data_IF_329547792619
#
_entry.id   IF_329547792619
#
_cell.length_a   1.000
_cell.length_b   1.000
_cell.length_c   1.000
_cell.angle_alpha   90.00
_cell.angle_beta   90.00
_cell.angle_gamma   90.00
#
_symmetry.space_group_name_H-M   'P 1'
#
loop_
_entity.id
_entity.type
_entity.pdbx_description
1 polymer ?
#
# COMPACT_ATOMS: atom_id res chain seq x y z
N UNK A 1 -7.24 -2.44 -12.67
CA UNK A 1 -6.27 -2.42 -13.09
C UNK A 1 -6.62 -4.30 -13.56
N UNK A 2 -7.38 -5.02 -12.61
CA UNK A 2 -7.11 -6.58 -13.16
C UNK A 2 -8.09 -7.19 -14.59
N UNK A 3 -9.46 -5.94 -14.18
CA UNK A 3 -10.65 -5.74 -14.86
C UNK A 3 -10.32 -5.03 -16.45
N UNK A 4 -9.47 -4.21 -16.32
CA UNK A 4 -8.63 -3.39 -17.43
C UNK A 4 -8.15 -4.78 -18.50
N UNK A 5 -6.93 -5.35 -17.29
CA UNK A 5 -6.26 -6.12 -18.49
C UNK A 5 -6.78 -7.79 -19.04
N UNK A 6 -8.13 -7.70 -18.04
CA UNK A 6 -8.36 -8.94 -18.37
C UNK A 6 -9.58 -8.77 -19.92
N UNK A 7 -10.21 -7.52 -20.00
CA UNK A 7 -10.66 -7.09 -20.97
C UNK A 7 -9.91 -6.69 -22.25
N UNK A 8 -8.78 -6.04 -21.53
CA UNK A 8 -7.52 -6.67 -22.98
C UNK A 8 -7.73 -7.69 -23.53
N UNK A 9 -7.78 -8.99 -22.46
CA UNK A 9 -7.33 -10.20 -23.28
C UNK A 9 -8.30 -10.40 -24.26
N UNK A 10 -9.88 -10.23 -23.52
CA UNK A 10 -10.88 -10.52 -24.49
C UNK A 10 -11.81 -11.03 -23.43
N UNK A 11 -11.44 -11.21 -22.05
CA UNK A 11 -11.99 -11.69 -21.45
C UNK A 11 -13.51 -10.81 -20.64
N UNK A 12 -14.64 -11.74 -21.16
CA UNK A 12 -16.11 -10.79 -20.46
C UNK A 12 -15.69 -10.55 -19.34
N UNK A 13 -15.32 -9.00 -18.48
CA UNK A 13 -15.34 -8.77 -16.83
C UNK A 13 -16.62 -8.01 -16.38
N UNK A 14 -17.27 -8.50 -15.65
CA UNK A 14 -18.38 -7.48 -14.85
C UNK A 14 -17.56 -6.66 -13.51
N UNK A 15 -16.91 -5.62 -13.07
CA UNK A 15 -16.36 -5.23 -11.98
C UNK A 15 -17.95 -4.36 -11.03
N UNK A 16 -17.33 -5.10 -9.91
CA UNK A 16 -18.71 -3.85 -9.25
C UNK A 16 -18.20 -3.22 -7.78
N UNK A 17 -18.81 -1.93 -8.38
CA UNK A 17 -18.04 -0.83 -7.27
C UNK A 17 -19.65 -0.49 -6.29
N UNK A 18 -19.37 -0.41 -4.83
CA UNK A 18 -20.54 -0.39 -4.12
C UNK A 18 -20.89 1.17 -3.60
N UNK A 19 -20.05 1.66 -4.31
CA UNK A 19 -20.16 3.45 -3.99
C UNK A 19 -20.28 4.03 -5.45
N UNK A 20 -21.43 5.35 -5.91
CA UNK A 20 -22.07 5.93 -6.60
C UNK A 20 -20.35 6.41 -7.56
N UNK A 21 -19.20 6.29 -7.16
CA UNK A 21 -18.20 6.94 -7.67
C UNK A 21 -16.70 6.35 -6.80
N UNK A 22 -15.72 7.14 -7.23
CA UNK A 22 -14.15 6.38 -6.55
C UNK A 22 -13.73 7.48 -5.93
N UNK A 23 -14.63 8.37 -5.24
CA UNK A 23 -14.17 9.22 -4.40
C UNK A 23 -14.12 8.56 -2.74
N UNK A 24 -12.43 8.72 -2.42
CA UNK A 24 -12.24 8.47 -0.78
C UNK A 24 -11.31 8.94 -0.36
N UNK A 25 -11.48 9.67 0.47
CA UNK A 25 -10.62 10.68 1.51
C UNK A 25 -9.42 9.81 2.35
N UNK A 26 -8.71 10.40 2.36
CA UNK A 26 -7.37 9.39 2.97
C UNK A 26 -6.99 8.36 2.66
N UNK A 27 -7.15 7.60 1.04
CA UNK A 27 -6.76 6.33 1.06
C UNK A 27 -5.50 6.17 -0.85
N UNK A 28 -4.62 5.71 -0.30
CA UNK A 28 -4.16 5.34 -1.56
C UNK A 28 -3.43 6.11 -2.44
N UNK A 29 -2.35 7.11 -1.78
CA UNK A 29 -2.22 8.03 -2.69
C UNK A 29 -0.77 7.98 -3.31
N UNK A 30 -0.19 6.99 -3.24
CA UNK A 30 1.06 6.42 -4.08
C UNK A 30 1.32 5.43 -5.10
N UNK A 31 1.56 5.94 -5.68
CA UNK A 31 1.69 5.33 -7.16
C UNK A 31 3.39 5.06 -7.37
N UNK A 32 3.88 3.86 -7.16
CA UNK A 32 5.28 3.56 -7.01
C UNK A 32 5.84 3.05 -8.53
N UNK A 33 7.05 3.31 -8.46
CA UNK A 33 7.94 2.77 -9.61
C UNK A 33 7.58 1.73 -10.63
N UNK A 34 7.10 0.68 -9.89
CA UNK A 34 6.84 -0.95 -10.53
C UNK A 34 5.53 -0.53 -11.22
N UNK A 35 4.14 0.28 -10.77
CA UNK A 35 3.34 0.35 -10.95
C UNK A 35 3.24 1.63 -12.50
N UNK A 36 4.06 2.40 -12.33
CA UNK A 36 4.61 3.47 -13.54
C UNK A 36 4.79 2.52 -14.57
N UNK A 37 5.67 1.78 -14.14
CA UNK A 37 6.69 0.49 -14.96
C UNK A 37 5.65 -0.17 -16.03
N UNK A 38 4.28 -0.91 -15.24
CA UNK A 38 3.00 -1.40 -15.77
C UNK A 38 2.63 -0.10 -16.99
N UNK A 39 1.67 0.64 -16.03
CA UNK A 39 1.38 1.95 -17.11
C UNK A 39 2.31 2.27 -18.77
N UNK A 40 3.62 2.07 -18.27
CA UNK A 40 4.25 2.17 -19.76
C UNK A 40 4.60 1.11 -20.76
N UNK A 41 4.64 -0.18 -19.83
CA UNK A 41 4.25 -1.80 -20.58
C UNK A 41 2.82 -1.60 -21.22
N UNK A 42 1.90 -0.94 -20.81
CA UNK A 42 0.40 -0.79 -21.46
C UNK A 42 0.29 0.21 -22.59
N UNK A 43 1.27 1.04 -22.59
CA UNK A 43 1.04 2.19 -23.40
C UNK A 43 0.76 3.13 -22.84
N UNK A 44 0.41 3.15 -21.41
CA UNK A 44 -0.88 4.08 -21.07
C UNK A 44 -0.18 5.39 -20.55
N UNK A 45 1.47 5.18 -20.13
CA UNK A 45 2.02 5.81 -19.50
C UNK A 45 1.71 7.45 -19.35
N UNK A 46 2.35 7.98 -20.85
CA UNK A 46 2.13 9.43 -21.24
C UNK A 46 0.72 9.88 -20.98
N UNK A 47 -0.30 9.21 -21.27
CA UNK A 47 -1.45 9.69 -20.23
C UNK A 47 -2.07 10.04 -19.18
N UNK A 48 -1.21 8.80 -18.12
CA UNK A 48 -1.51 8.96 -17.05
C UNK A 48 -0.69 10.47 -16.45
N UNK A 49 0.43 10.38 -17.01
CA UNK A 49 1.47 11.66 -16.21
C UNK A 49 0.78 12.98 -16.74
N UNK A 50 -0.22 13.11 -17.83
CA UNK A 50 -1.17 14.23 -17.84
C UNK A 50 -1.75 14.40 -16.39
N UNK A 51 -1.89 13.93 -15.79
CA UNK A 51 -3.20 13.79 -14.63
C UNK A 51 -2.08 14.68 -13.98
N UNK A 52 -3.37 15.37 -12.73
CA UNK A 52 -2.31 16.16 -11.59
C UNK A 52 -1.82 15.31 -10.88
N UNK A 53 -0.17 15.67 -10.35
CA UNK A 53 0.48 14.59 -9.70
C UNK A 53 1.58 15.58 -9.05
N UNK A 54 2.06 14.89 -8.06
CA UNK A 54 3.73 15.26 -7.67
C UNK A 54 4.61 14.55 -7.53
N UNK A 55 6.00 14.78 -7.91
CA UNK A 55 7.07 13.54 -7.93
C UNK A 55 7.55 13.68 -7.00
N UNK A 56 7.55 12.29 -6.33
CA UNK A 56 8.87 12.38 -5.20
C UNK A 56 9.92 11.43 -5.64
N UNK A 57 11.19 12.17 -5.79
CA UNK A 57 12.28 11.20 -6.74
C UNK A 57 13.43 10.74 -5.13
N UNK A 58 12.95 11.38 -3.89
CA UNK A 58 13.77 11.12 -2.69
C UNK A 58 13.00 11.26 -1.01
N UNK A 59 12.94 10.40 -0.64
CA UNK A 59 12.10 10.60 1.19
C UNK A 59 13.45 10.94 1.80
N UNK A 60 12.80 11.95 2.48
CA UNK A 60 13.54 12.37 3.37
C UNK A 60 12.95 12.09 4.77
N UNK A 61 13.52 11.86 5.94
CA UNK A 61 13.01 11.97 7.59
C UNK A 61 13.99 12.48 8.34
N UNK A 62 13.16 13.23 9.20
CA UNK A 62 13.94 13.83 10.88
C UNK A 62 13.78 12.71 11.84
N UNK A 63 15.06 12.69 12.27
CA UNK A 63 14.61 11.67 13.73
C UNK A 63 15.28 12.62 14.73
N UNK A 64 15.02 12.93 15.62
CA UNK A 64 15.51 13.59 16.76
C UNK A 64 16.39 15.33 16.18
N UNK A 65 15.93 16.04 15.25
CA UNK A 65 16.42 16.88 14.91
C UNK A 65 17.41 16.63 13.84
N UNK A 66 17.61 15.00 13.29
CA UNK A 66 18.70 14.86 12.62
C UNK A 66 17.89 14.33 10.86
N UNK A 67 18.25 14.93 10.23
CA UNK A 67 17.90 14.57 8.53
C UNK A 67 18.64 13.24 7.93
N UNK A 68 17.91 12.65 7.52
CA UNK A 68 18.64 11.75 6.58
C UNK A 68 17.45 11.02 5.44
N UNK A 69 18.67 10.86 4.17
CA UNK A 69 17.27 10.26 3.38
C UNK A 69 17.49 9.10 3.29
N UNK A 70 16.03 8.69 3.43
CA UNK A 70 15.45 7.19 3.43
C UNK A 70 15.80 6.77 2.31
N UNK A 71 15.30 6.79 1.31
CA UNK A 71 15.03 6.62 -0.11
C UNK A 71 15.66 7.51 -1.10
N UNK A 72 15.89 6.98 -1.94
CA UNK A 72 16.34 7.80 -3.72
C UNK A 72 15.91 6.70 -4.68
N UNK A 73 15.23 7.46 -5.04
CA UNK A 73 14.41 6.59 -6.45
C UNK A 73 15.25 7.23 -7.62
N UNK A 74 15.84 7.78 -8.20
CA UNK A 74 16.71 8.26 -9.24
C UNK A 74 17.60 7.66 -10.05
N UNK A 75 17.95 6.58 -9.07
CA UNK A 75 18.69 5.37 -9.54
C UNK A 75 18.34 4.05 -10.12
N UNK A 76 17.11 4.00 -10.05
CA UNK A 76 15.89 2.71 -10.43
C UNK A 76 15.84 2.98 -12.04
N UNK A 77 16.39 1.51 -12.43
CA UNK A 77 16.09 0.87 -13.53
C UNK A 77 14.78 0.65 -14.17
N UNK A 78 14.00 2.07 -14.02
CA UNK A 78 12.54 2.87 -14.61
C UNK A 78 12.41 3.42 -15.67
N UNK A 79 11.36 3.47 -16.29
CA UNK A 79 10.93 5.05 -16.82
C UNK A 79 10.59 5.95 -16.28
N UNK A 80 9.62 5.63 -15.00
CA UNK A 80 9.79 7.10 -14.48
C UNK A 80 10.51 6.41 -12.87
N UNK A 81 11.32 7.74 -12.02
CA UNK A 81 12.62 7.69 -11.38
C UNK A 81 11.80 8.56 -9.94
N UNK A 82 10.74 8.08 -9.61
CA UNK A 82 9.71 8.78 -8.98
C UNK A 82 8.55 7.82 -8.49
N UNK A 83 8.56 8.16 -7.30
CA UNK A 83 6.86 8.17 -6.70
C UNK A 83 5.96 9.21 -6.74
N UNK A 84 4.73 9.01 -8.03
CA UNK A 84 3.73 9.68 -7.94
C UNK A 84 2.72 9.74 -7.12
N UNK A 85 2.90 10.82 -6.40
CA UNK A 85 1.80 11.24 -5.52
C UNK A 85 0.40 11.80 -6.19
N UNK A 86 -0.62 11.31 -6.15
CA UNK A 86 -1.80 11.47 -6.40
C UNK A 86 -2.99 11.25 -5.51
N UNK A 87 -4.08 11.51 -5.96
CA UNK A 87 -5.23 10.64 -5.47
C UNK A 87 -5.50 9.46 -6.02
N UNK A 88 -6.52 8.52 -4.76
CA UNK A 88 -6.34 7.59 -5.87
C UNK A 88 -7.96 7.24 -6.63
N UNK A 89 -9.01 8.12 -6.44
CA UNK A 89 -9.97 8.67 -7.36
C UNK A 89 -9.54 8.58 -8.65
N UNK A 90 -8.81 9.83 -9.07
CA UNK A 90 -7.88 9.97 -10.17
C UNK A 90 -7.36 8.85 -11.01
N UNK A 91 -6.61 8.12 -10.27
CA UNK A 91 -5.86 6.66 -10.79
C UNK A 91 -6.77 5.91 -11.07
N UNK A 92 -8.13 5.33 -10.04
CA UNK A 92 -9.07 4.62 -10.84
C UNK A 92 -9.99 4.55 -11.90
N UNK A 93 -10.77 6.12 -11.91
CA UNK A 93 -11.20 6.84 -12.99
C UNK A 93 -10.38 7.05 -13.83
N UNK A 94 -8.89 6.71 -14.33
CA UNK A 94 -8.12 7.06 -15.54
C UNK A 94 -8.34 5.52 -16.12
N UNK A 95 -8.02 4.29 -15.07
CA UNK A 95 -8.18 3.19 -15.60
C UNK A 95 -9.17 2.78 -15.91
N UNK A 96 -10.12 2.73 -15.07
CA UNK A 96 -12.01 2.58 -15.65
C UNK A 96 -12.34 3.26 -16.79
N UNK A 97 -11.52 4.70 -17.11
CA UNK A 97 -12.03 5.11 -18.62
C UNK A 97 -11.40 4.31 -19.31
N UNK A 98 -9.69 3.73 -19.16
CA UNK A 98 -9.33 3.11 -20.52
C UNK A 98 -9.81 1.79 -20.36
N UNK A 99 -10.45 1.21 -19.69
CA UNK A 99 -10.94 -0.20 -19.54
C UNK A 99 -12.28 -0.10 -20.36
N UNK A 100 -13.31 1.05 -20.20
CA UNK A 100 -14.06 0.96 -21.09
C UNK A 100 -14.25 0.84 -22.74
N UNK A 101 -13.10 1.24 -23.40
CA UNK A 101 -12.41 0.77 -24.83
C UNK A 101 -12.17 -0.26 -24.76
N UNK A 102 -12.64 -1.42 -24.11
CA UNK A 102 -13.21 -2.66 -24.44
C UNK A 102 -14.22 -3.44 -24.54
N UNK A 103 -14.77 -3.60 -25.50
CA UNK A 103 -16.29 -3.88 -25.45
C UNK A 103 -16.71 -5.02 -24.09
N UNK A 104 -15.64 -6.06 -23.88
CA UNK A 104 -16.14 -7.70 -22.89
C UNK A 104 -16.01 -6.32 -21.20
N UNK A 105 -16.05 -5.14 -20.98
CA UNK A 105 -15.71 -4.86 -19.85
C UNK A 105 -16.99 -3.65 -18.95
N UNK A 106 -17.23 -4.47 -18.43
CA UNK A 106 -18.24 -3.06 -17.79
C UNK A 106 -18.30 -3.18 -16.15
N UNK A 107 -19.10 -1.89 -15.81
CA UNK A 107 -18.34 -1.38 -14.36
C UNK A 107 -19.70 -0.85 -13.60
N UNK A 108 -20.32 -1.54 -12.71
CA UNK A 108 -21.18 -1.21 -12.29
C UNK A 108 -21.22 -0.87 -11.13
N UNK A 109 -21.63 0.29 -11.07
CA UNK A 109 -21.47 1.36 -9.59
C UNK A 109 -22.22 1.04 -8.63
N UNK A 110 -22.38 1.43 -7.51
CA UNK A 110 -23.64 1.36 -6.15
C UNK A 110 -24.21 -0.12 -6.38
N UNK A 111 -23.22 -0.95 -7.17
CA UNK A 111 -23.19 -2.38 -6.66
C UNK A 111 -22.94 -3.10 -5.58
N UNK A 112 -23.10 -3.29 -4.50
CA UNK A 112 -22.31 -3.80 -3.20
C UNK A 112 -22.33 -5.40 -3.27
N UNK A 113 -21.53 -6.02 -3.48
CA UNK A 113 -21.19 -7.63 -3.34
C UNK A 113 -21.54 -7.95 -1.48
N UNK A 114 -22.87 -9.08 -1.10
CA UNK A 114 -23.48 -9.33 0.30
C UNK A 114 -23.59 -11.04 -0.08
N UNK A 115 -23.18 -11.54 -0.66
CA UNK A 115 -22.85 -12.85 -0.66
C UNK A 115 -22.48 -13.80 -2.12
N UNK A 116 -22.11 -14.88 -1.60
CA UNK A 116 -21.40 -15.57 -2.89
C UNK A 116 -22.67 -16.48 -3.11
N UNK A 117 -22.77 -16.87 -4.45
CA UNK A 117 -24.01 -17.46 -5.03
C UNK A 117 -22.90 -19.18 -5.36
N UNK A 118 -23.58 -20.23 -4.91
CA UNK A 118 -22.97 -21.49 -5.17
C UNK A 118 -23.56 -22.63 -5.92
N UNK A 119 -23.25 -22.77 -6.89
CA UNK A 119 -23.76 -24.38 -7.11
C UNK A 119 -22.40 -25.70 -7.53
N UNK A 120 -23.15 -26.70 -6.82
CA UNK A 120 -22.54 -27.69 -6.33
C UNK A 120 -21.48 -27.89 -5.89
N UNK A 121 -21.40 -26.91 -4.94
CA UNK A 121 -20.61 -26.43 -3.87
C UNK A 121 -19.01 -25.61 -4.50
N UNK A 122 -19.71 -25.23 -5.59
CA UNK A 122 -18.08 -24.05 -6.25
C UNK A 122 -19.01 -23.12 -6.41
N UNK A 123 -18.37 -21.49 -6.08
CA UNK A 123 -18.84 -20.44 -6.32
C UNK A 123 -18.93 -19.85 -7.96
N UNK A 124 -20.27 -19.90 -8.21
CA UNK A 124 -20.49 -20.04 -9.40
C UNK A 124 -21.20 -17.93 -9.67
N UNK A 125 -21.07 -16.90 -8.52
CA UNK A 125 -21.54 -15.69 -8.87
C UNK A 125 -21.78 -15.18 -7.44
N UNK A 126 -22.17 -13.32 -7.68
CA UNK A 126 -22.14 -12.82 -6.64
C UNK A 126 -23.76 -12.15 -6.68
N UNK A 127 -24.24 -12.54 -5.02
CA UNK A 127 -25.64 -11.42 -4.58
C UNK A 127 -25.28 -10.08 -4.95
N UNK A 128 -25.38 -9.25 -5.27
CA UNK A 128 -25.11 -7.66 -5.14
C UNK A 128 -26.81 -6.74 -5.05
N UNK A 129 -26.77 -6.07 -3.58
CA UNK A 129 -27.15 -4.73 -3.31
C UNK A 129 -27.33 -3.88 -4.46
N UNK A 130 -27.90 -3.42 -5.01
CA UNK A 130 -28.21 -2.54 -6.43
C UNK A 130 -29.29 -1.18 -5.73
N UNK A 131 -28.83 -0.54 -6.39
CA UNK A 131 -30.20 0.56 -6.45
C UNK A 131 -31.86 0.30 -6.48
N UNK A 132 -31.86 -0.80 -7.11
CA UNK A 132 -33.25 -1.32 -7.52
C UNK A 132 -33.86 -2.28 -6.92
N UNK A 133 -32.71 -2.89 -5.75
CA UNK A 133 -32.98 -3.79 -5.07
C UNK A 133 -31.79 -4.82 -5.02
N UNK A 134 -32.04 -6.34 -5.25
CA UNK A 134 -31.17 -7.35 -5.15
C UNK A 134 -30.62 -8.28 -6.37
N UNK A 135 -29.27 -8.32 -6.66
CA UNK A 135 -29.55 -8.95 -8.49
C UNK A 135 -28.59 -10.25 -7.73
N UNK A 136 -28.54 -10.86 -8.92
CA UNK A 136 -27.65 -12.26 -8.84
C UNK A 136 -26.91 -11.96 -10.29
N UNK A 137 -26.00 -12.00 -10.10
CA UNK A 137 -24.71 -12.03 -11.34
C UNK A 137 -24.15 -13.45 -11.10
N UNK A 138 -24.16 -14.35 -12.50
CA UNK A 138 -23.62 -15.31 -12.57
C UNK A 138 -21.94 -14.75 -13.43
N UNK A 139 -20.77 -16.11 -12.91
CA UNK A 139 -19.69 -15.91 -13.70
C UNK A 139 -18.67 -17.09 -13.35
N UNK A 140 -18.36 -17.35 -14.31
CA UNK A 140 -16.94 -18.66 -14.15
C UNK A 140 -16.01 -18.55 -12.89
N UNK A 141 -15.95 -17.42 -12.52
CA UNK A 141 -14.74 -17.07 -11.54
C UNK A 141 -15.02 -15.78 -10.78
N UNK A 142 -15.54 -15.63 -9.84
CA UNK A 142 -15.29 -14.62 -9.04
C UNK A 142 -14.47 -14.05 -8.43
N UNK A 143 -13.95 -12.94 -8.22
CA UNK A 143 -12.37 -11.95 -7.97
C UNK A 143 -12.53 -11.39 -6.71
N UNK A 144 -12.61 -11.80 -5.16
CA UNK A 144 -12.68 -10.96 -4.18
C UNK A 144 -11.54 -9.72 -4.63
N UNK A 145 -11.26 -8.49 -4.53
CA UNK A 145 -11.06 -7.24 -4.86
C UNK A 145 -11.87 -6.27 -4.10
N UNK A 146 -12.34 -6.74 -2.63
CA UNK A 146 -12.98 -5.75 -2.07
C UNK A 146 -12.37 -5.54 -0.78
N UNK A 147 -11.47 -5.57 -0.23
CA UNK A 147 -10.57 -4.77 0.22
C UNK A 147 -10.17 -5.44 1.76
N UNK A 148 -9.87 -4.98 2.98
CA UNK A 148 -9.41 -5.28 3.88
C UNK A 148 -10.48 -6.30 5.27
N UNK A 149 -11.74 -5.68 4.72
CA UNK A 149 -13.18 -6.19 5.33
C UNK A 149 -14.41 -7.49 4.61
N UNK A 150 -13.18 -7.55 3.29
CA UNK A 150 -13.96 -8.45 2.06
C UNK A 150 -14.64 -9.35 2.46
N UNK A 151 -16.45 -9.18 1.93
CA UNK A 151 -17.09 -9.81 2.34
C UNK A 151 -17.14 -11.10 1.24
N UNK A 152 -16.41 -11.31 0.17
CA UNK A 152 -15.88 -12.39 -0.52
C UNK A 152 -14.78 -13.53 0.66
N UNK A 153 -14.26 -13.04 1.09
CA UNK A 153 -13.81 -14.02 2.02
C UNK A 153 -14.07 -14.72 3.51
N UNK A 154 -14.77 -13.60 3.58
CA UNK A 154 -15.87 -14.00 4.94
C UNK A 154 -16.97 -14.97 4.48
N UNK A 155 -17.36 -14.75 3.37
CA UNK A 155 -18.92 -15.97 2.98
C UNK A 155 -18.55 -17.03 2.77
N UNK A 156 -17.08 -17.03 2.15
CA UNK A 156 -16.18 -18.10 1.33
C UNK A 156 -15.25 -18.93 2.75
N UNK A 157 -15.51 -18.63 3.63
CA UNK A 157 -15.04 -18.85 5.21
C UNK A 157 -13.06 -19.52 4.66
N UNK A 158 -12.84 -18.43 4.55
CA UNK A 158 -11.24 -18.00 4.45
C UNK A 158 -10.35 -17.73 5.44
N UNK A 159 -9.38 -18.90 5.86
CA UNK A 159 -8.77 -18.46 7.49
C UNK A 159 -7.51 -17.31 7.00
N UNK A 160 -7.64 -16.84 7.92
CA UNK A 160 -7.07 -15.29 8.26
C UNK A 160 -5.88 -15.18 9.09
N UNK A 161 -4.68 -15.45 8.64
CA UNK A 161 -3.37 -15.31 9.42
C UNK A 161 -3.24 -13.94 9.96
N UNK A 162 -3.41 -13.81 11.09
CA UNK A 162 -2.95 -12.21 11.84
C UNK A 162 -1.85 -11.74 12.00
N UNK A 163 -1.27 -10.39 11.58
CA UNK A 163 -0.64 -10.33 12.16
C UNK A 163 -0.24 -9.10 13.50
N UNK A 164 0.35 -9.04 15.08
CA UNK A 164 -0.49 -8.18 16.04
C UNK A 164 0.49 -6.86 14.92
N UNK A 165 0.01 -5.64 15.09
CA UNK A 165 0.42 -4.48 14.85
C UNK A 165 0.55 -3.60 15.62
N UNK A 166 0.77 -2.86 16.46
CA UNK A 166 1.37 -2.25 17.28
C UNK A 166 0.86 -0.49 17.42
N UNK A 167 0.45 -0.09 16.14
CA UNK A 167 0.20 1.48 16.15
C UNK A 167 -1.31 1.23 15.45
N UNK A 168 -1.52 2.47 15.36
CA UNK A 168 -2.78 3.04 14.51
C UNK A 168 -1.96 4.75 13.60
N UNK A 169 -3.17 5.46 13.10
CA UNK A 169 -2.56 6.22 12.41
C UNK A 169 -4.44 7.06 12.14
N UNK A 170 -3.54 8.40 12.65
CA UNK A 170 -4.68 9.58 12.86
C UNK A 170 -4.61 10.52 12.03
N UNK A 171 -5.42 10.57 10.71
CA UNK A 171 -5.02 11.56 9.12
C UNK A 171 -6.28 12.67 9.61
N UNK A 172 -5.49 13.69 9.04
CA UNK A 172 -6.18 15.28 9.58
C UNK A 172 -4.98 15.84 7.87
N UNK A 173 -6.10 17.12 7.77
CA UNK A 173 -5.15 18.20 6.43
C UNK A 173 -5.07 19.14 7.39
N UNK A 174 -3.74 20.21 7.28
CA UNK A 174 -3.15 21.35 7.35
C UNK A 174 -3.21 22.46 5.92
N UNK A 175 -3.27 23.08 6.31
CA UNK A 175 -2.89 23.78 5.23
C UNK A 175 -1.37 24.42 5.49
N UNK A 176 -0.59 23.95 3.64
CA UNK A 176 0.43 24.31 3.70
C UNK A 176 1.39 25.75 2.49
N UNK A 177 2.51 26.26 3.43
CA UNK A 177 2.71 27.59 2.99
C UNK A 177 3.90 27.32 1.70
N UNK A 178 4.51 28.07 0.86
CA UNK A 178 5.51 27.73 -0.27
C UNK A 178 6.57 27.84 0.86
N UNK A 179 6.81 28.19 2.31
CA UNK A 179 8.20 28.11 3.26
C UNK A 179 8.16 26.77 4.04
N UNK A 180 7.00 26.05 3.59
CA UNK A 180 6.95 25.03 4.19
C UNK A 180 8.35 24.19 3.42
N UNK A 181 8.82 22.75 4.45
CA UNK A 181 9.54 21.72 3.69
C UNK A 181 9.05 20.90 2.51
N UNK A 182 9.77 20.94 1.19
CA UNK A 182 9.03 20.55 0.26
C UNK A 182 9.09 19.05 -0.03
N UNK A 183 10.15 18.23 0.96
CA UNK A 183 10.81 16.75 0.53
C UNK A 183 10.62 16.19 1.94
N UNK A 184 9.91 16.90 3.17
CA UNK A 184 10.30 16.19 4.26
C UNK A 184 8.70 15.03 4.75
N UNK A 185 8.78 13.80 4.43
CA UNK A 185 7.86 12.88 4.61
C UNK A 185 7.21 12.77 6.12
N UNK A 186 8.56 12.61 6.93
CA UNK A 186 8.42 12.16 8.11
C UNK A 186 8.74 12.76 9.49
N UNK A 187 8.48 12.94 10.78
CA UNK A 187 9.24 13.34 11.73
C UNK A 187 9.05 12.67 12.74
N UNK A 188 9.83 12.42 13.53
CA UNK A 188 10.21 11.30 14.54
C UNK A 188 11.04 12.10 15.92
N UNK A 189 10.28 12.73 17.04
CA UNK A 189 10.46 13.23 18.14
C UNK A 189 9.35 13.46 19.10
N UNK A 190 10.03 13.09 20.78
CA UNK A 190 9.04 13.42 21.49
C UNK A 190 7.96 12.22 21.99
N UNK A 191 9.19 11.62 21.97
CA UNK A 191 7.70 9.80 21.24
C UNK A 191 6.75 9.73 20.49
N UNK A 192 6.93 10.94 19.60
CA UNK A 192 5.81 10.85 18.37
C UNK A 192 6.39 10.23 16.83
N UNK A 193 5.32 10.39 16.15
CA UNK A 193 5.80 10.41 14.43
C UNK A 193 4.81 10.94 13.82
N UNK A 194 5.05 11.34 12.78
CA UNK A 194 4.59 12.48 11.99
C UNK A 194 4.97 12.57 10.96
N UNK A 195 3.87 11.83 9.88
CA UNK A 195 4.04 11.98 8.09
C UNK A 195 3.47 12.90 7.65
N UNK A 196 3.87 13.61 6.89
CA UNK A 196 3.51 14.86 6.03
C UNK A 196 3.50 14.97 4.56
N UNK A 197 2.67 14.27 3.84
CA UNK A 197 2.41 13.92 2.62
C UNK A 197 1.97 15.51 1.91
N UNK A 198 2.67 16.10 1.26
CA UNK A 198 2.53 17.73 0.58
C UNK A 198 1.53 17.09 -0.57
N UNK A 199 0.36 18.23 -0.59
CA UNK A 199 -0.77 17.83 -1.56
C UNK A 199 -0.65 19.68 -2.30
N UNK A 200 0.27 20.36 -2.55
CA UNK A 200 0.18 21.41 -3.53
C UNK A 200 -0.16 22.83 -2.01
N UNK A 201 -1.79 22.80 -2.29
CA UNK A 201 -2.15 23.77 -0.90
C UNK A 201 -2.35 23.22 0.66
N UNK A 202 -2.13 21.80 0.54
CA UNK A 202 -2.48 21.32 2.05
C UNK A 202 -0.95 20.20 2.70
N UNK A 203 -0.81 19.51 3.70
CA UNK A 203 -0.23 18.59 4.01
C UNK A 203 -1.56 17.66 4.47
N UNK A 204 -1.70 16.37 3.40
CA UNK A 204 -1.87 15.34 3.90
C UNK A 204 -1.20 14.55 5.59
N UNK A 205 -1.87 15.30 6.75
CA UNK A 205 -1.04 14.29 7.71
C UNK A 205 -1.28 13.49 8.34
N UNK A 206 -0.55 12.46 8.91
CA UNK A 206 -0.45 11.36 10.01
C UNK A 206 0.39 11.05 10.84
N UNK A 207 -0.36 11.66 11.89
CA UNK A 207 -0.13 11.05 13.57
C UNK A 207 -0.16 9.50 13.46
N UNK A 208 1.17 8.61 14.07
CA UNK A 208 1.25 7.50 14.82
C UNK A 208 0.93 7.53 15.83
N UNK A 209 0.43 6.60 16.33
CA UNK A 209 -0.42 6.56 18.36
C UNK A 209 -0.44 5.04 18.16
N UNK A 210 -0.24 4.88 19.26
CA UNK A 210 -0.38 3.13 20.07
C UNK A 210 -1.58 3.04 19.43
N UNK A 211 -1.70 1.42 19.26
CA UNK A 211 -2.74 0.79 18.98
C UNK A 211 -3.73 1.12 20.00
N UNK A 212 -5.21 1.48 19.42
CA UNK A 212 -5.94 1.02 20.43
C UNK A 212 -6.41 2.53 21.27
N UNK A 213 -5.40 3.42 21.21
CA UNK A 213 -5.01 4.69 22.34
C UNK A 213 -6.00 6.32 21.77
N UNK A 214 -7.17 5.88 20.41
CA UNK A 214 -7.49 6.88 19.90
C UNK A 214 -8.34 7.54 20.77
N UNK A 215 -9.35 6.86 21.69
CA UNK A 215 -10.54 7.29 22.65
C UNK A 215 -9.95 7.91 24.14
N UNK A 216 -8.63 7.61 24.31
CA UNK A 216 -7.51 8.26 25.00
C UNK A 216 -7.29 9.34 25.07
N UNK A 217 -6.53 9.80 23.90
CA UNK A 217 -6.23 11.25 23.16
C UNK A 217 -7.50 11.98 22.97
N UNK A 218 -8.26 11.37 22.29
CA UNK A 218 -9.74 11.90 22.45
C UNK A 218 -10.23 12.90 23.87
N UNK A 219 -10.18 11.89 24.61
CA UNK A 219 -10.62 12.32 25.95
C UNK A 219 -9.64 13.73 26.96
N UNK A 220 -8.47 13.26 26.14
CA UNK A 220 -7.79 14.10 26.63
C UNK A 220 -7.67 15.52 25.65
N UNK A 221 -8.76 15.89 25.10
CA UNK A 221 -9.25 17.32 24.40
C UNK A 221 -8.59 17.31 23.20
N UNK A 222 -9.02 18.49 21.96
CA UNK A 222 -8.07 18.82 21.00
C UNK A 222 -6.74 19.53 20.82
N UNK A 223 -7.18 20.71 21.89
CA UNK A 223 -6.22 21.20 22.60
C UNK A 223 -4.88 20.39 22.64
N UNK A 224 -4.57 19.39 23.64
CA UNK A 224 -3.70 18.51 23.43
C UNK A 224 -3.62 17.63 22.03
N UNK A 225 -3.70 17.64 21.02
CA UNK A 225 -3.81 16.94 19.63
C UNK A 225 -3.09 17.87 19.20
N UNK A 226 -3.36 19.28 19.55
CA UNK A 226 -3.03 20.34 18.72
C UNK A 226 -1.62 20.71 19.10
N UNK A 227 -1.10 20.59 20.59
CA UNK A 227 -0.03 20.77 20.91
C UNK A 227 0.91 19.72 20.82
N UNK A 228 0.66 18.50 20.73
CA UNK A 228 1.43 17.46 19.95
C UNK A 228 2.21 17.84 18.78
N UNK A 229 1.05 18.13 17.98
CA UNK A 229 1.75 19.01 16.36
C UNK A 229 2.54 19.87 16.39
N UNK A 230 2.21 20.52 17.28
CA UNK A 230 3.13 21.71 17.56
C UNK A 230 4.56 21.40 18.20
N UNK A 231 4.83 20.97 18.80
CA UNK A 231 5.62 19.84 19.55
C UNK A 231 6.94 19.02 18.43
N UNK A 232 6.03 18.36 17.39
CA UNK A 232 6.76 17.76 16.61
C UNK A 232 6.93 18.62 15.43
N UNK A 233 6.27 19.26 15.01
CA UNK A 233 6.53 20.21 13.97
C UNK A 233 5.93 21.40 14.15
N UNK A 234 7.22 22.31 14.58
CA UNK A 234 7.04 24.11 15.00
C UNK A 234 6.50 24.88 13.97
N UNK A 235 7.29 24.25 12.72
CA UNK A 235 6.80 25.06 11.50
C UNK A 235 5.07 25.39 10.92
N UNK A 236 4.21 24.19 11.47
CA UNK A 236 3.22 24.11 11.20
C UNK A 236 2.86 25.69 12.12
N UNK A 237 3.09 26.01 13.23
CA UNK A 237 3.14 27.14 13.91
C UNK A 237 1.18 27.10 14.22
N UNK A 238 0.35 28.37 14.10
CA UNK A 238 -0.93 28.35 14.36
C UNK A 238 -1.90 27.87 13.42
N UNK A 239 -1.47 26.93 12.22
CA UNK A 239 -2.19 26.43 11.41
C UNK A 239 -2.71 25.37 11.82
N UNK A 240 -1.94 24.59 12.72
CA UNK A 240 -3.01 23.34 13.64
C UNK A 240 -4.59 24.13 14.41
N UNK A 241 -4.50 25.01 14.43
CA UNK A 241 -6.09 25.33 15.01
C UNK A 241 -7.06 25.48 13.53
N UNK A 242 -6.55 25.62 12.46
CA UNK A 242 -7.42 24.62 11.62
C UNK A 242 -8.24 23.60 11.92
N UNK A 243 -7.67 22.53 13.02
CA UNK A 243 -8.35 21.33 13.57
C UNK A 243 -9.54 21.93 14.67
N UNK A 244 -10.49 21.79 14.11
CA UNK A 244 -11.96 22.71 14.95
C UNK A 244 -12.22 21.72 15.66
N UNK A 245 -12.48 20.51 15.39
CA UNK A 245 -13.68 19.02 15.90
C UNK A 245 -12.29 17.72 15.59
N UNK A 246 -12.87 17.16 16.17
CA UNK A 246 -12.98 15.45 15.96
C UNK A 246 -13.20 15.11 14.69
N UNK A 247 -14.30 15.32 13.84
CA UNK A 247 -14.50 15.19 12.88
C UNK A 247 -13.62 14.85 11.56
N UNK A 248 -12.62 16.33 12.05
CA UNK A 248 -11.86 16.50 10.56
C UNK A 248 -10.54 15.39 10.92
N UNK A 249 -10.17 14.72 11.82
CA UNK A 249 -9.18 13.71 12.37
C UNK A 249 -10.03 12.35 12.48
N UNK A 250 -9.17 11.29 11.12
CA UNK A 250 -9.84 10.17 10.86
C UNK A 250 -8.68 9.33 11.20
N UNK A 251 -9.67 8.33 12.29
CA UNK A 251 -8.54 7.25 12.55
C UNK A 251 -8.71 5.46 11.32
N UNK A 252 -6.99 5.75 10.93
CA UNK A 252 -7.30 4.51 10.17
C UNK A 252 -6.16 3.39 11.24
N UNK A 253 -7.20 2.49 11.36
CA UNK A 253 -6.75 0.80 12.16
C UNK A 253 -5.71 0.44 11.45
N UNK A 254 -4.40 0.21 11.99
CA UNK A 254 -3.69 -0.38 11.00
C UNK A 254 -3.59 -2.12 11.01
N UNK A 255 -4.15 -2.65 10.01
CA UNK A 255 -4.13 -4.27 10.36
C UNK A 255 -3.26 -4.79 9.04
N UNK A 256 -2.33 -5.90 9.42
CA UNK A 256 -1.43 -7.05 8.68
C UNK A 256 -2.14 -7.71 8.63
N UNK A 257 -3.01 -8.83 7.96
CA UNK A 257 -2.94 -10.37 8.02
C UNK A 257 -2.73 -10.85 6.93
N UNK A 258 -2.89 -11.74 6.29
CA UNK A 258 -3.39 -12.86 5.02
C UNK A 258 -3.88 -14.18 5.01
N UNK A 259 -4.67 -14.46 4.08
CA UNK A 259 -5.49 -15.49 3.98
C UNK A 259 -4.13 -16.48 3.85
N UNK A 260 -4.51 -17.58 4.68
CA UNK A 260 -3.88 -18.75 4.33
C UNK A 260 -3.66 -19.86 3.03
N UNK A 261 -5.12 -19.93 2.57
CA UNK A 261 -5.79 -20.28 1.19
C UNK A 261 -6.00 -19.11 0.57
N UNK A 262 -5.76 -18.62 -0.59
CA UNK A 262 -6.39 -17.55 -1.18
C UNK A 262 -7.53 -17.91 -1.96
N UNK A 263 -8.07 -18.91 -2.27
CA UNK A 263 -8.95 -19.40 -3.28
C UNK A 263 -9.84 -20.73 -2.57
N UNK A 264 -10.97 -20.97 -3.96
CA UNK A 264 -11.94 -22.02 -3.37
C UNK A 264 -12.37 -22.30 -4.57
N UNK A 265 -13.29 -23.21 -5.07
CA UNK A 265 -13.05 -23.64 -6.44
C UNK A 265 -14.59 -22.50 -6.63
N UNK A 266 -14.02 -21.60 -7.84
CA UNK A 266 -14.53 -20.23 -8.09
C UNK A 266 -14.52 -19.33 -7.80
N UNK A 267 -13.28 -19.07 -6.80
CA UNK A 267 -13.32 -17.81 -5.85
C UNK A 267 -11.70 -17.65 -6.01
N UNK A 268 -10.85 -16.45 -5.99
CA UNK A 268 -9.67 -16.27 -5.69
C UNK A 268 -10.03 -14.87 -5.20
N UNK A 269 -8.54 -14.20 -3.80
CA UNK A 269 -8.99 -13.05 -3.32
C UNK A 269 -7.53 -12.83 -3.45
N UNK A 270 -7.51 -11.35 -4.31
CA UNK A 270 -6.11 -10.39 -4.15
C UNK A 270 -6.14 -9.37 -3.73
N UNK A 271 -5.01 -8.69 -3.36
CA UNK A 271 -4.94 -7.63 -2.81
C UNK A 271 -5.14 -7.68 -1.15
N UNK A 272 -6.06 -6.56 -0.93
CA UNK A 272 -5.88 -6.13 0.29
C UNK A 272 -7.25 -7.40 0.89
N UNK A 273 -8.01 -7.69 0.29
CA UNK A 273 -8.99 -9.09 0.27
C UNK A 273 -7.93 -10.44 0.97
N UNK A 274 -7.05 -10.28 -0.12
CA UNK A 274 -6.10 -11.68 0.47
C UNK A 274 -5.27 -11.38 1.66
N UNK A 275 -4.17 -9.82 1.57
CA UNK A 275 -3.21 -9.67 2.46
C UNK A 275 -3.23 -8.19 2.51
N UNK A 276 -4.06 -7.95 3.72
CA UNK A 276 -4.01 -6.51 4.45
C UNK A 276 -2.77 -5.89 4.75
N UNK A 277 -2.06 -4.95 4.50
CA UNK A 277 -0.89 -4.20 4.32
C UNK A 277 -0.97 -3.16 5.29
N UNK A 278 0.23 -2.61 5.81
CA UNK A 278 -0.05 -1.50 6.79
C UNK A 278 0.27 -0.08 5.66
N UNK A 279 -0.12 1.02 6.06
CA UNK A 279 0.37 2.08 5.16
C UNK A 279 1.44 2.81 4.77
N UNK A 280 2.31 1.77 6.22
CA UNK A 280 3.58 2.87 6.11
C UNK A 280 4.66 1.98 4.59
N UNK A 281 4.84 3.22 3.84
CA UNK A 281 5.75 3.29 2.80
C UNK A 281 4.61 3.30 1.49
N UNK A 282 3.84 3.41 1.58
CA UNK A 282 2.23 3.51 0.42
C UNK A 282 2.15 2.07 -0.46
N UNK A 283 2.52 0.41 0.03
CA UNK A 283 3.17 -0.41 -0.70
C UNK A 283 1.80 -1.38 -0.86
N UNK A 284 0.45 -0.91 -0.64
CA UNK A 284 -0.57 -1.70 -0.43
C UNK A 284 -1.23 -2.00 -1.84
N UNK A 285 -1.42 -0.54 -2.13
CA UNK A 285 -1.89 -0.94 -3.62
C UNK A 285 -0.65 -0.94 -4.69
N UNK A 286 -0.02 -0.94 -4.38
CA UNK A 286 1.35 -1.39 -5.47
C UNK A 286 1.31 -2.93 -5.66
N UNK A 287 1.42 -3.56 -4.49
CA UNK A 287 1.30 -4.83 -4.01
C UNK A 287 0.33 -5.63 -4.74
N UNK A 288 -1.36 -4.50 -4.85
CA UNK A 288 -2.13 -5.40 -5.17
C UNK A 288 -2.40 -5.45 -6.98
N UNK A 289 -1.62 -4.37 -7.05
CA UNK A 289 -1.50 -3.87 -8.90
C UNK A 289 -0.67 -5.21 -9.61
N UNK A 290 0.54 -5.46 -8.72
CA UNK A 290 0.96 -6.56 -9.39
C UNK A 290 0.39 -7.88 -8.96
N UNK A 291 -0.20 -8.06 -8.05
CA UNK A 291 -1.52 -9.04 -7.57
C UNK A 291 -2.31 -9.21 -9.49
N UNK A 292 -2.66 -7.91 -9.10
CA UNK A 292 -3.55 -7.80 -10.74
C UNK A 292 -2.67 -8.01 -12.18
N UNK A 293 -1.53 -7.76 -11.83
CA UNK A 293 -0.53 -8.43 -13.55
C UNK A 293 -0.50 -9.73 -13.17
N UNK A 294 0.04 -10.70 -12.25
CA UNK A 294 0.41 -12.07 -11.98
C UNK A 294 -1.12 -12.39 -12.35
N UNK A 295 -2.32 -11.88 -11.59
CA UNK A 295 -3.90 -12.86 -11.83
C UNK A 295 -3.85 -12.67 -13.51
N UNK A 296 -3.61 -11.64 -14.25
CA UNK A 296 -3.88 -11.70 -15.56
C UNK A 296 -3.52 -12.87 -16.27
N UNK A 297 -1.80 -12.34 -16.22
CA UNK A 297 -0.74 -12.94 -16.79
C UNK A 297 -1.33 -14.32 -16.62
N UNK A 298 -1.95 -15.28 -15.46
CA UNK A 298 -2.12 -16.83 -15.07
C UNK A 298 -3.43 -17.17 -15.91
N UNK A 299 -4.36 -16.33 -15.69
CA UNK A 299 -5.74 -16.71 -16.01
C UNK A 299 -6.61 -15.89 -17.04
N UNK A 300 -6.23 -15.33 -17.75
CA UNK A 300 -6.38 -14.76 -19.13
C UNK A 300 -6.61 -16.38 -20.21
N UNK A 301 -5.52 -17.02 -20.39
CA UNK A 301 -6.06 -17.77 -21.58
C UNK A 301 -6.93 -18.79 -20.89
N UNK A 302 -6.71 -19.21 -19.39
CA UNK A 302 -7.37 -20.36 -18.74
C UNK A 302 -9.38 -20.44 -19.18
N UNK A 303 -9.34 -18.78 -18.85
CA UNK A 303 -10.36 -17.94 -18.30
C UNK A 303 -11.21 -17.68 -19.87
N UNK A 304 -10.62 -17.68 -21.27
CA UNK A 304 -10.87 -17.64 -22.62
C UNK A 304 -11.76 -19.32 -22.67
N UNK A 305 -10.63 -20.36 -22.55
CA UNK A 305 -11.05 -21.63 -22.57
C UNK A 305 -11.82 -22.39 -21.61
N UNK A 306 -12.79 -21.40 -20.67
CA UNK A 306 -13.35 -22.45 -19.76
C UNK A 306 -12.77 -23.63 -18.59
N UNK A 307 -11.06 -23.33 -18.63
CA UNK A 307 -10.41 -24.44 -17.60
C UNK A 307 -9.72 -23.54 -16.60
N UNK A 308 -10.83 -22.97 -16.05
CA UNK A 308 -10.20 -22.25 -14.18
C UNK A 308 -10.53 -23.87 -13.25
N UNK A 309 -9.15 -24.36 -13.11
CA UNK A 309 -9.13 -25.32 -11.91
C UNK A 309 -8.99 -24.55 -10.44
N UNK A 310 -8.87 -25.52 -9.57
CA UNK A 310 -8.10 -24.66 -8.18
C UNK A 310 -6.34 -24.78 -8.82
N UNK A 311 -6.20 -25.90 -8.94
CA UNK A 311 -4.40 -25.73 -9.64
C UNK A 311 -4.07 -24.42 -10.36
N UNK A 312 -5.25 -23.91 -11.07
CA UNK A 312 -4.80 -22.73 -11.86
C UNK A 312 -4.73 -21.62 -10.74
N UNK A 313 -5.93 -21.55 -10.18
CA UNK A 313 -6.00 -20.16 -9.54
C UNK A 313 -4.76 -20.06 -8.10
N UNK A 314 -4.48 -21.85 -7.67
CA UNK A 314 -2.94 -21.67 -6.34
C UNK A 314 -1.98 -21.16 -7.52
N UNK A 315 -1.99 -21.34 -8.58
CA UNK A 315 -0.63 -20.93 -9.12
C UNK A 315 -0.44 -18.95 -9.05
N UNK A 316 -1.49 -18.71 -8.72
CA UNK A 316 -1.41 -17.42 -8.50
C UNK A 316 -0.83 -17.06 -7.12
N UNK A 317 -1.19 -17.71 -6.29
CA UNK A 317 -0.69 -17.49 -4.90
C UNK A 317 0.45 -17.76 -4.60
N UNK A 318 1.14 -19.23 -5.09
CA UNK A 318 2.52 -19.67 -5.36
C UNK A 318 3.69 -18.09 -5.96
N UNK A 319 2.29 -17.59 -6.70
CA UNK A 319 3.78 -16.49 -7.74
C UNK A 319 3.67 -15.12 -6.49
N UNK A 320 2.46 -14.94 -6.00
CA UNK A 320 2.65 -13.75 -5.08
C UNK A 320 2.26 -14.18 -3.61
N UNK A 321 2.57 -14.70 -2.88
CA UNK A 321 2.62 -15.34 -1.29
C UNK A 321 4.00 -15.02 -1.15
N UNK A 322 5.01 -15.37 -1.54
CA UNK A 322 6.36 -14.85 -1.85
C UNK A 322 6.58 -13.30 -1.12
N UNK A 323 6.48 -12.04 -1.99
CA UNK A 323 6.83 -11.05 -2.06
C UNK A 323 5.64 -10.06 -1.27
N UNK A 324 4.35 -10.67 -0.43
CA UNK A 324 3.29 -10.61 0.59
C UNK A 324 4.06 -11.00 1.64
N UNK A 325 4.38 -11.88 1.68
CA UNK A 325 4.97 -12.34 3.11
C UNK A 325 6.27 -11.34 3.73
N UNK A 326 7.27 -11.22 2.36
CA UNK A 326 8.81 -10.79 2.84
C UNK A 326 8.22 -8.96 3.30
N UNK A 327 6.58 -8.34 2.10
CA UNK A 327 7.01 -7.28 2.69
C UNK A 327 6.24 -6.95 3.94
N UNK A 328 5.58 -8.25 4.47
CA UNK A 328 4.49 -7.87 5.77
C UNK A 328 5.84 -8.05 6.71
N UNK A 329 6.67 -8.74 6.94
CA UNK A 329 7.48 -9.14 7.84
C UNK A 329 8.37 -7.51 8.07
N UNK A 330 8.92 -7.09 6.84
CA UNK A 330 9.64 -5.77 6.97
C UNK A 330 8.52 -4.84 7.81
N UNK A 331 7.54 -4.68 7.29
CA UNK A 331 6.60 -3.73 7.80
C UNK A 331 6.01 -3.87 9.45
N UNK A 332 6.38 -4.87 9.41
CA UNK A 332 6.16 -5.79 11.03
C UNK A 332 7.10 -5.22 11.91
N UNK A 333 8.44 -5.30 11.44
CA UNK A 333 9.66 -5.49 12.06
C UNK A 333 9.96 -3.62 12.10
N UNK A 334 9.51 -2.94 11.00
CA UNK A 334 9.60 -1.63 10.90
C UNK A 334 8.35 -0.77 12.30
N UNK A 335 7.30 -1.31 12.49
CA UNK A 335 6.11 -1.32 12.99
C UNK A 335 6.79 -1.56 14.71
N UNK A 336 7.68 -2.76 15.20
CA UNK A 336 8.52 -3.11 16.22
C UNK A 336 9.21 -1.85 16.39
N UNK A 337 9.80 -1.23 15.54
CA UNK A 337 10.78 -0.38 15.69
C UNK A 337 10.24 0.97 16.31
N UNK A 338 8.98 1.71 15.71
CA UNK A 338 8.51 2.76 15.66
C UNK A 338 7.57 2.60 17.31
N UNK A 339 7.13 1.35 17.51
CA UNK A 339 6.53 1.27 19.04
C UNK A 339 7.44 1.57 20.44
N UNK A 340 8.74 1.62 20.29
CA UNK A 340 10.04 1.99 21.05
C UNK A 340 10.14 3.53 20.99
N UNK A 341 9.48 4.34 20.03
CA UNK A 341 10.04 5.57 20.09
C UNK A 341 8.41 6.16 21.20
N UNK A 342 7.37 5.58 21.37
CA UNK A 342 6.09 5.80 22.17
C UNK A 342 6.56 5.72 23.56
N UNK A 343 8.02 5.14 23.75
CA UNK A 343 8.00 5.28 25.19
C UNK A 343 8.90 6.02 25.39
N UNK A 344 9.34 6.96 25.19
CA UNK A 344 10.15 8.07 25.53
C UNK A 344 9.79 9.45 24.94
N UNK A 345 9.04 10.03 25.97
CA UNK A 345 8.26 11.01 25.77
C UNK A 345 9.41 12.72 25.40
N UNK A 346 10.39 12.51 25.82
CA UNK A 346 11.08 13.67 25.73
C UNK A 346 12.24 13.89 24.43
N UNK A 347 12.47 14.85 24.57
CA UNK A 347 14.09 15.38 23.32
C UNK A 347 14.11 14.07 22.93
N UNK A 348 14.14 13.56 21.84
CA UNK A 348 15.00 12.25 21.46
C UNK A 348 16.13 12.68 20.65
N UNK A 349 17.53 11.54 20.86
CA UNK A 349 18.49 12.07 19.70
C UNK A 349 18.84 10.76 18.94
N UNK A 350 19.01 11.00 17.28
CA UNK A 350 19.23 10.12 16.53
C UNK A 350 19.98 8.84 16.86
N UNK A 351 19.89 7.86 16.96
CA UNK A 351 20.16 6.71 17.57
C UNK A 351 22.23 6.59 16.55
N UNK A 352 22.84 6.28 17.06
CA UNK A 352 24.31 6.45 16.26
C UNK A 352 24.06 4.69 14.75
N UNK A 353 23.27 4.37 15.36
CA UNK A 353 23.21 2.87 14.68
C UNK A 353 22.49 3.50 13.13
N UNK A 354 21.43 4.24 13.30
CA UNK A 354 20.59 5.22 12.31
C UNK A 354 21.82 5.95 11.49
N UNK A 355 22.47 6.67 11.75
CA UNK A 355 23.45 7.72 11.06
C UNK A 355 24.67 6.48 10.55
N UNK A 356 24.97 5.33 10.81
CA UNK A 356 25.64 4.59 10.82
C UNK A 356 25.41 3.71 9.27
N UNK A 357 24.17 3.36 9.24
CA UNK A 357 23.22 2.70 8.28
C UNK A 357 22.75 3.62 7.18
N UNK A 358 22.18 5.13 7.35
CA UNK A 358 21.78 5.72 6.34
C UNK A 358 23.18 6.65 5.86
N UNK A 359 24.56 6.73 6.34
CA UNK A 359 25.64 6.79 6.11
C UNK A 359 26.72 6.63 5.00
N UNK A 360 26.10 4.85 5.04
CA UNK A 360 26.58 3.93 4.21
C UNK A 360 26.28 4.14 2.81
N UNK A 361 26.94 4.02 1.55
CA UNK A 361 27.18 4.33 0.17
C UNK A 361 25.95 3.69 -0.66
N UNK A 362 25.06 4.29 -0.70
CA UNK A 362 23.94 3.21 -1.52
C UNK A 362 22.34 2.70 -0.52
N UNK A 363 22.47 2.51 0.23
CA UNK A 363 21.32 2.16 1.25
C UNK A 363 20.37 2.95 1.23
N UNK A 364 20.21 3.89 0.31
CA UNK A 364 18.76 4.70 0.19
C UNK A 364 18.88 4.43 -1.25
N UNK A 365 19.96 3.68 -2.46
CA UNK A 365 19.06 3.23 -3.56
C UNK A 365 18.45 1.73 -3.13
N UNK A 366 19.42 0.84 -2.23
CA UNK A 366 18.27 -0.39 -2.20
C UNK A 366 17.05 0.08 -1.33
N UNK A 367 17.02 0.67 -0.41
CA UNK A 367 15.56 1.38 -0.26
C UNK A 367 14.60 1.40 -1.17
N UNK A 368 14.99 2.41 -1.82
CA UNK A 368 14.32 2.68 -2.66
C UNK A 368 13.62 1.89 -3.57
N UNK A 369 14.85 0.73 -4.08
CA UNK A 369 14.33 -0.03 -4.60
C UNK A 369 13.28 -1.01 -4.04
N UNK A 370 13.64 -1.54 -2.93
CA UNK A 370 12.74 -2.02 -1.86
C UNK A 370 11.24 -1.55 -1.90
N UNK A 371 11.17 -0.68 -1.93
CA UNK A 371 9.88 0.40 -1.81
C UNK A 371 9.17 0.81 -3.28
N UNK A 372 10.38 0.81 -4.20
CA UNK A 372 9.43 1.43 -5.48
C UNK A 372 9.30 0.30 -6.35
N UNK A 373 9.70 -0.69 -6.30
CA UNK A 373 10.10 -1.96 -7.40
C UNK A 373 9.11 -2.96 -6.58
N UNK A 374 9.47 -3.07 -5.03
CA UNK A 374 8.66 -4.78 -4.62
C UNK A 374 9.89 -5.67 -4.50
N UNK A 375 9.29 -6.89 -3.84
CA UNK A 375 9.73 -8.10 -4.19
C UNK A 375 9.01 -8.57 -5.35
N UNK A 376 9.92 -9.06 -6.48
CA UNK A 376 9.71 -9.72 -7.67
C UNK A 376 8.57 -9.36 -8.33
N UNK A 377 8.80 -7.67 -8.79
CA UNK A 377 8.02 -6.99 -9.50
C UNK A 377 7.51 -8.22 -10.56
N UNK A 378 5.89 -7.46 -11.10
CA UNK A 378 5.33 -8.38 -12.38
C UNK A 378 5.39 -7.14 -13.47
N UNK A 379 5.26 -8.19 -14.39
CA UNK A 379 5.49 -7.30 -15.97
C UNK A 379 4.67 -7.54 -16.78
N UNK A 380 3.95 -7.06 -17.66
CA UNK A 380 3.01 -7.75 -19.14
C UNK A 380 2.91 -8.44 -19.17
N UNK A 381 2.85 -9.59 -19.62
CA UNK A 381 2.98 -10.89 -20.73
C UNK A 381 2.73 -9.98 -22.12
N UNK A 382 3.23 -10.62 -22.81
CA UNK A 382 3.75 -9.77 -24.28
C UNK A 382 4.19 -8.83 -24.52
N UNK A 383 4.36 -7.94 -23.63
CA UNK A 383 4.87 -6.62 -23.56
C UNK A 383 6.83 -6.68 -24.28
N UNK A 384 6.65 -5.83 -25.08
CA UNK A 384 8.29 -5.93 -25.63
C UNK A 384 9.38 -5.79 -24.38
N UNK A 385 10.08 -6.94 -24.59
CA UNK A 385 11.12 -6.73 -23.28
C UNK A 385 12.29 -5.78 -23.32
N UNK A 386 12.37 -4.88 -22.49
CA UNK A 386 13.74 -3.69 -22.96
C UNK A 386 14.84 -4.84 -22.67
N UNK A 387 16.01 -4.21 -23.24
CA UNK A 387 17.32 -4.57 -23.29
C UNK A 387 17.77 -4.36 -21.65
N UNK A 388 17.39 -4.15 -21.15
CA UNK A 388 17.43 -3.80 -19.55
C UNK A 388 16.66 -4.93 -18.83
N UNK A 389 16.13 -5.49 -19.34
CA UNK A 389 14.99 -6.44 -17.58
C UNK A 389 15.97 -7.50 -17.88
N UNK A 390 16.66 -7.88 -18.25
CA UNK A 390 17.89 -9.41 -18.39
C UNK A 390 18.61 -8.84 -16.89
N UNK A 391 19.34 -7.39 -17.10
CA UNK A 391 20.09 -7.57 -16.01
C UNK A 391 19.08 -7.07 -14.69
N UNK A 392 17.72 -7.22 -14.72
CA UNK A 392 17.17 -6.69 -13.18
C UNK A 392 16.90 -7.89 -12.68
N UNK A 393 16.42 -9.23 -13.04
CA UNK A 393 15.84 -10.27 -12.54
C UNK A 393 16.64 -11.08 -11.81
N UNK A 394 18.23 -11.00 -12.58
CA UNK A 394 19.66 -11.60 -11.74
C UNK A 394 19.61 -11.30 -9.93
N UNK A 395 19.44 -9.64 -10.38
CA UNK A 395 19.70 -8.90 -9.25
C UNK A 395 18.94 -8.22 -7.71
N UNK A 396 17.84 -9.23 -8.30
CA UNK A 396 16.66 -9.21 -7.28
C UNK A 396 16.29 -9.74 -6.26
N UNK A 397 17.02 -11.25 -6.49
CA UNK A 397 17.06 -12.21 -5.62
C UNK A 397 18.53 -12.21 -4.52
N UNK A 398 19.44 -11.21 -4.88
CA UNK A 398 20.60 -10.88 -3.84
C UNK A 398 19.94 -9.39 -3.06
N UNK A 399 18.84 -8.55 -3.71
CA UNK A 399 18.44 -7.44 -2.92
C UNK A 399 17.77 -7.97 -1.74
N UNK A 400 17.02 -9.20 -1.91
CA UNK A 400 15.52 -9.23 -0.77
C UNK A 400 16.89 -9.49 0.72
N UNK A 401 17.83 -10.33 0.53
CA UNK A 401 18.43 -10.40 1.38
C UNK A 401 19.79 -9.36 1.98
N UNK A 402 19.92 -8.61 1.12
CA UNK A 402 20.74 -7.61 1.81
C UNK A 402 20.18 -6.70 2.88
N UNK A 403 18.38 -6.55 2.04
CA UNK A 403 17.71 -5.33 2.81
C UNK A 403 17.43 -6.18 4.55
N UNK A 404 16.98 -7.50 4.62
CA UNK A 404 16.82 -8.23 5.86
C UNK A 404 18.34 -8.50 6.55
N UNK A 405 19.28 -8.52 5.85
CA UNK A 405 20.72 -8.35 6.94
C UNK A 405 21.00 -7.09 7.21
N UNK A 406 20.86 -6.05 6.78
CA UNK A 406 20.98 -4.70 7.52
C UNK A 406 20.32 -4.45 8.42
N UNK A 407 18.91 -4.76 7.96
CA UNK A 407 17.67 -4.70 9.66
C UNK A 407 18.26 -5.75 10.40
N UNK A 408 18.41 -6.94 9.93
CA UNK A 408 18.88 -7.82 11.40
C UNK A 408 19.96 -6.82 12.01
N UNK A 409 20.98 -6.69 11.45
CA UNK A 409 22.27 -6.14 12.31
C UNK A 409 22.12 -5.03 13.06
N UNK A 410 21.10 -4.10 12.78
CA UNK A 410 20.81 -3.15 13.83
C UNK A 410 20.10 -3.78 14.95
N UNK A 411 19.46 -5.02 14.68
CA UNK A 411 18.80 -5.94 16.13
C UNK A 411 19.84 -6.80 17.01
N UNK A 412 20.76 -7.34 16.34
CA UNK A 412 21.98 -7.88 17.21
C UNK A 412 22.72 -7.06 17.85
N UNK A 413 23.30 -5.80 17.38
CA UNK A 413 24.01 -5.10 18.50
C UNK A 413 23.25 -4.35 19.48
N UNK A 414 21.58 -4.52 19.99
CA UNK A 414 21.03 -3.82 21.16
C UNK A 414 21.21 -4.52 22.13
N UNK A 415 21.47 -6.20 22.05
CA UNK A 415 21.38 -7.00 22.50
C UNK A 415 22.44 -7.45 23.30
N UNK A 416 23.56 -7.23 23.16
CA UNK A 416 24.85 -7.30 23.67
C UNK A 416 25.43 -6.15 24.84
N UNK A 417 24.54 -5.01 25.11
CA UNK A 417 24.68 -4.15 26.19
C UNK A 417 23.70 -4.46 27.49
N UNK A 418 23.24 -5.45 27.21
CA UNK A 418 22.54 -6.07 28.63
C UNK A 418 23.04 -6.66 29.32
N UNK A 419 23.64 -7.27 28.37
CA UNK A 419 24.88 -8.87 29.78
C UNK A 419 25.91 -8.05 30.88
N UNK A 420 26.22 -6.99 29.89
CA UNK A 420 27.34 -6.29 31.00
C UNK A 420 27.20 -4.90 32.19
N UNK A 421 25.91 -4.87 32.57
CA UNK A 421 25.52 -4.20 33.96
C UNK A 421 24.56 -4.98 34.78
N UNK A 422 25.11 -6.24 35.04
CA UNK A 422 24.66 -7.05 36.17
C UNK A 422 26.41 -7.73 36.62
N UNK A 423 27.17 -7.18 36.87
CA UNK A 423 28.37 -8.07 38.20
C UNK A 423 28.62 -6.93 38.93
#
# INVERSE_FOLDING_TARGET
MLGYLLARAGVEVTVLEKHADFFRDFRGDTVHPSTLEVMYELGLLDDFLKLPHQQLSTVTGVFGGYAFRAADFRHLPTHCKFVALMPQWDFLDFLSGKAKEFPGFDVRMQHEAVDLIRVYGRIAGVRAKTPTGTADISADLVIGCDGRHAITRQVANLDVIERGVPIDVLWFRISRTTNDPEQLLGNINYGRALVLINRDQYFQAGLLIRKGSFEEMRAQGLESFRKIIREIAPYLGDRVEELKDWDQIKLLSVQINRLRQWYRPGLLCIGDAAHAMSPAGGVGINLAIQDAVATANLLADPLLTGDVSESTLALVQQRREFPTVVTQQLQVFAHRQLAKVFQNPGPMKAPWQLKAVFGIPGVQRLTARAIGMGVRPEHIKGARPSSERKAACIKSIAVGVGVAAAVVAVSLFGRRRRACATS
#
